data_IF_263991624359
#
_entry.id   IF_263991624359
#
_cell.length_a   1.000
_cell.length_b   1.000
_cell.length_c   1.000
_cell.angle_alpha   90.00
_cell.angle_beta   90.00
_cell.angle_gamma   90.00
#
_symmetry.space_group_name_H-M   'P 1'
#
loop_
_entity.id
_entity.type
_entity.pdbx_description
1 polymer ?
#
# COMPACT_ATOMS: atom_id res chain seq x y z
N UNK A 1 -46.88 -63.11 -20.04
CA UNK A 1 -45.18 -62.63 -20.01
C UNK A 1 -44.96 -62.17 -18.45
N UNK A 2 -44.81 -61.69 -17.59
CA UNK A 2 -43.49 -62.55 -16.52
C UNK A 2 -42.05 -61.66 -17.05
N UNK A 3 -41.75 -61.33 -16.13
CA UNK A 3 -40.49 -61.20 -15.21
C UNK A 3 -40.90 -59.95 -14.58
N UNK A 4 -41.02 -59.95 -13.21
CA UNK A 4 -40.14 -60.44 -11.55
C UNK A 4 -39.17 -59.51 -11.75
N UNK A 5 -38.26 -58.69 -11.09
CA UNK A 5 -38.36 -59.22 -9.71
C UNK A 5 -38.08 -57.24 -8.79
N UNK A 6 -38.72 -56.48 -7.72
CA UNK A 6 -38.68 -56.63 -6.26
C UNK A 6 -36.95 -56.76 -5.93
N UNK A 7 -36.78 -55.46 -4.88
CA UNK A 7 -36.91 -55.35 -3.27
C UNK A 7 -36.68 -53.76 -2.89
N UNK A 8 -37.48 -53.10 -1.95
CA UNK A 8 -37.26 -52.96 -0.82
C UNK A 8 -35.64 -51.86 -0.32
N UNK A 9 -35.96 -50.51 0.50
CA UNK A 9 -36.53 -50.86 1.41
C UNK A 9 -36.64 -49.52 1.87
N UNK A 10 -37.20 -48.84 2.52
CA UNK A 10 -37.98 -47.30 2.96
C UNK A 10 -37.53 -47.41 4.60
N UNK A 11 -36.75 -46.40 4.78
CA UNK A 11 -36.21 -45.76 6.14
C UNK A 11 -36.13 -44.67 6.48
N UNK A 12 -37.03 -44.95 7.51
CA UNK A 12 -37.28 -42.62 8.22
C UNK A 12 -36.01 -42.68 9.16
N UNK A 13 -35.73 -41.63 8.98
CA UNK A 13 -34.70 -40.91 10.05
C UNK A 13 -34.71 -39.06 10.07
N UNK A 14 -35.39 -38.52 11.30
CA UNK A 14 -36.16 -37.10 11.63
C UNK A 14 -34.53 -36.71 11.54
N UNK A 15 -34.25 -35.86 10.75
CA UNK A 15 -32.76 -35.04 11.21
C UNK A 15 -33.07 -33.97 12.14
N UNK A 16 -32.87 -34.20 13.39
CA UNK A 16 -32.32 -33.75 14.42
C UNK A 16 -31.39 -32.25 14.36
N UNK A 17 -31.26 -31.10 14.82
CA UNK A 17 -30.13 -30.35 14.83
C UNK A 17 -28.56 -30.88 14.98
N UNK A 18 -27.99 -30.83 14.55
CA UNK A 18 -26.78 -31.78 14.65
C UNK A 18 -25.62 -31.17 13.64
N UNK A 19 -24.75 -29.96 14.68
CA UNK A 19 -23.42 -29.54 14.26
C UNK A 19 -22.80 -29.71 13.08
N UNK A 20 -22.64 -29.09 11.59
CA UNK A 20 -21.50 -29.80 10.89
C UNK A 20 -20.23 -29.08 11.42
N UNK A 21 -19.43 -30.22 11.96
CA UNK A 21 -18.14 -30.21 12.05
C UNK A 21 -17.57 -30.68 11.18
N UNK A 22 -16.96 -30.26 9.98
CA UNK A 22 -16.29 -30.34 8.50
C UNK A 22 -14.93 -30.99 9.51
N UNK A 23 -13.97 -31.52 9.11
CA UNK A 23 -12.92 -32.30 9.68
C UNK A 23 -12.26 -31.22 8.62
N UNK A 24 -11.29 -30.70 9.87
CA UNK A 24 -9.63 -31.09 9.50
C UNK A 24 -8.81 -29.96 8.98
N UNK A 25 -8.92 -28.51 9.37
CA UNK A 25 -7.94 -27.53 8.97
C UNK A 25 -7.86 -26.86 10.06
N UNK A 26 -6.82 -27.34 11.18
CA UNK A 26 -7.00 -26.36 12.39
C UNK A 26 -6.75 -25.10 11.79
N UNK A 27 -7.25 -23.80 12.34
CA UNK A 27 -7.96 -22.46 11.72
C UNK A 27 -6.66 -22.04 13.01
N UNK A 28 -5.40 -22.43 12.62
CA UNK A 28 -4.53 -21.66 13.32
C UNK A 28 -4.18 -20.30 14.11
N UNK A 29 -4.15 -20.53 15.20
CA UNK A 29 -4.37 -19.05 15.89
C UNK A 29 -3.48 -17.84 15.12
N UNK A 30 -4.11 -16.51 15.49
CA UNK A 30 -3.36 -15.36 14.57
C UNK A 30 -1.92 -15.70 14.49
N UNK A 31 -1.63 -15.72 13.48
CA UNK A 31 0.13 -15.95 12.92
C UNK A 31 1.42 -14.52 13.78
N UNK A 32 1.05 -14.39 14.97
CA UNK A 32 1.79 -13.50 15.58
C UNK A 32 3.37 -13.68 15.94
N UNK A 33 3.55 -15.12 16.48
CA UNK A 33 4.37 -15.79 16.44
C UNK A 33 5.80 -16.33 15.19
N UNK A 34 5.26 -16.18 13.93
CA UNK A 34 6.37 -16.52 13.05
C UNK A 34 6.73 -14.99 12.72
N UNK A 35 6.26 -13.94 13.02
CA UNK A 35 6.82 -12.59 12.38
C UNK A 35 7.92 -11.99 12.71
N UNK A 36 8.17 -12.35 14.23
CA UNK A 36 9.58 -12.27 14.94
C UNK A 36 10.76 -13.07 14.22
N UNK A 37 10.73 -13.94 13.85
CA UNK A 37 11.85 -14.82 12.96
C UNK A 37 11.78 -14.28 11.38
N UNK A 38 10.66 -14.07 11.25
CA UNK A 38 10.95 -13.84 9.36
C UNK A 38 11.68 -11.75 9.72
N UNK A 39 11.79 -11.09 10.58
CA UNK A 39 11.81 -9.88 11.24
C UNK A 39 13.53 -9.84 10.86
N UNK A 40 13.70 -11.48 11.84
CA UNK A 40 15.10 -10.95 11.56
C UNK A 40 16.35 -11.07 10.71
N UNK A 41 15.78 -12.03 9.88
CA UNK A 41 16.45 -12.45 8.56
C UNK A 41 15.72 -11.01 7.02
N UNK A 42 14.94 -10.45 7.69
CA UNK A 42 14.70 -9.08 6.49
C UNK A 42 16.02 -7.85 7.10
N UNK A 43 16.15 -7.72 8.21
CA UNK A 43 16.97 -6.43 8.71
C UNK A 43 18.51 -7.08 7.90
N UNK A 44 18.80 -7.80 7.71
CA UNK A 44 20.06 -8.23 6.95
C UNK A 44 20.30 -7.92 5.87
N UNK A 45 19.01 -8.12 5.27
CA UNK A 45 19.41 -7.85 3.60
C UNK A 45 19.31 -6.22 3.52
N UNK A 46 18.86 -5.21 4.48
CA UNK A 46 18.56 -4.38 4.11
C UNK A 46 20.35 -3.44 4.38
N UNK A 47 21.11 -4.32 5.03
CA UNK A 47 22.73 -3.94 5.47
C UNK A 47 23.52 -4.26 4.87
N UNK A 48 23.04 -5.65 3.88
CA UNK A 48 23.78 -6.37 2.82
C UNK A 48 24.41 -5.06 1.72
N UNK A 49 22.72 -4.12 1.44
CA UNK A 49 22.98 -3.44 0.71
C UNK A 49 24.15 -2.05 1.24
N UNK A 50 24.03 -1.80 2.29
CA UNK A 50 24.97 -0.83 2.79
C UNK A 50 26.57 -1.39 2.49
N UNK A 51 27.08 -2.64 2.19
CA UNK A 51 28.43 -2.92 1.80
C UNK A 51 28.74 -2.43 0.27
N UNK A 52 27.26 -1.79 -0.45
CA UNK A 52 28.15 -1.17 -1.84
C UNK A 52 27.82 0.36 -2.25
N UNK A 53 27.40 1.13 -0.75
CA UNK A 53 27.35 2.07 -0.69
C UNK A 53 28.98 3.14 -1.11
N UNK A 54 29.19 3.45 -1.47
CA UNK A 54 30.59 4.25 -2.06
C UNK A 54 30.32 5.30 -1.22
N UNK A 55 29.19 6.26 -1.15
CA UNK A 55 29.28 7.41 -0.52
C UNK A 55 28.20 7.43 0.71
N UNK A 56 28.23 8.23 1.76
CA UNK A 56 27.36 7.94 2.61
C UNK A 56 27.06 9.49 3.52
N UNK A 57 26.20 10.07 2.92
CA UNK A 57 25.66 11.28 3.42
C UNK A 57 25.54 11.51 5.07
N UNK A 58 25.79 12.33 5.98
CA UNK A 58 24.90 12.56 7.28
C UNK A 58 24.57 13.83 7.20
N UNK A 59 24.63 14.90 6.01
CA UNK A 59 24.03 16.27 6.09
C UNK A 59 22.68 15.87 4.90
N UNK A 60 22.09 17.05 4.83
CA UNK A 60 21.55 17.62 3.54
C UNK A 60 22.63 17.61 2.43
N UNK A 61 23.78 18.44 2.80
CA UNK A 61 24.71 19.62 1.62
C UNK A 61 25.11 18.20 0.67
N UNK A 62 25.79 17.17 2.02
CA UNK A 62 26.34 15.88 1.67
C UNK A 62 25.83 15.13 0.80
N UNK A 63 24.09 14.78 0.87
CA UNK A 63 23.37 14.05 0.25
C UNK A 63 23.10 14.47 -0.99
N UNK A 64 22.57 16.12 -1.06
CA UNK A 64 22.69 16.82 -2.70
C UNK A 64 23.44 16.99 -3.25
N UNK A 65 24.95 16.77 -2.56
CA UNK A 65 26.50 16.49 -3.57
C UNK A 65 26.45 14.86 -3.97
N UNK A 66 25.92 14.21 -3.39
CA UNK A 66 26.26 12.44 -3.16
C UNK A 66 25.31 12.48 -4.82
N UNK A 67 24.00 12.73 -4.89
CA UNK A 67 23.03 12.84 -6.01
C UNK A 67 23.64 13.35 -7.32
N UNK A 68 23.88 15.26 -6.99
CA UNK A 68 24.58 15.81 -8.13
C UNK A 68 25.94 14.42 -8.64
N UNK A 69 26.49 13.97 -8.21
CA UNK A 69 27.67 13.01 -8.72
C UNK A 69 27.46 11.46 -8.80
N UNK A 70 26.32 11.32 -8.44
CA UNK A 70 25.22 9.58 -8.91
C UNK A 70 25.57 9.28 -10.11
N UNK A 71 26.14 7.96 -10.46
CA UNK A 71 26.37 7.56 -11.86
C UNK A 71 25.07 6.31 -12.00
N UNK A 72 24.85 5.90 -12.81
CA UNK A 72 23.42 5.35 -13.11
C UNK A 72 23.66 4.17 -12.24
N UNK A 73 22.70 3.39 -11.74
CA UNK A 73 22.87 2.36 -11.03
C UNK A 73 23.48 2.53 -9.45
N UNK A 74 23.72 3.53 -9.14
CA UNK A 74 24.89 3.56 -7.76
C UNK A 74 23.71 3.70 -6.74
N UNK A 75 24.33 2.80 -5.16
CA UNK A 75 23.53 3.52 -4.22
C UNK A 75 24.54 4.27 -3.42
N UNK A 76 23.58 5.29 -2.64
CA UNK A 76 23.92 6.33 -2.22
C UNK A 76 23.41 5.78 -0.68
N UNK A 77 24.57 6.01 0.63
CA UNK A 77 24.64 5.68 1.81
C UNK A 77 23.34 7.29 2.46
N UNK A 78 22.70 6.67 3.11
CA UNK A 78 22.15 7.26 4.50
C UNK A 78 22.74 7.23 5.60
N UNK A 79 23.55 7.97 6.21
CA UNK A 79 24.97 7.19 7.64
C UNK A 79 24.05 8.42 8.84
N UNK A 80 22.92 9.00 8.63
CA UNK A 80 22.70 9.80 10.06
C UNK A 80 21.33 10.19 9.53
N UNK A 81 21.24 11.20 10.72
CA UNK A 81 19.84 12.12 10.32
C UNK A 81 19.43 13.40 10.17
N UNK A 82 19.40 13.52 8.58
CA UNK A 82 19.08 14.66 7.55
C UNK A 82 18.14 15.83 7.66
N UNK A 83 18.15 16.21 7.97
CA UNK A 83 17.31 17.65 8.04
C UNK A 83 17.36 18.52 6.64
N UNK A 84 16.01 18.56 6.13
CA UNK A 84 15.48 19.07 5.02
C UNK A 84 14.67 20.05 5.26
N UNK A 85 15.01 21.45 4.86
CA UNK A 85 14.65 22.82 5.37
C UNK A 85 13.52 22.89 4.80
N UNK A 86 13.65 23.78 3.56
CA UNK A 86 12.21 24.79 2.99
C UNK A 86 12.35 24.23 1.12
N UNK A 87 13.36 23.43 0.78
CA UNK A 87 13.61 22.97 0.24
C UNK A 87 14.01 21.42 -0.27
N UNK A 88 13.36 21.12 -0.84
CA UNK A 88 13.15 19.64 -1.08
C UNK A 88 14.50 18.81 -1.54
N UNK A 89 15.09 17.60 -1.57
CA UNK A 89 15.96 16.89 -2.05
C UNK A 89 15.12 16.30 -3.42
N UNK A 90 16.47 16.66 -4.37
CA UNK A 90 15.85 16.45 -5.73
C UNK A 90 16.33 15.58 -6.57
N UNK A 91 15.84 14.04 -6.84
CA UNK A 91 16.43 13.56 -7.83
C UNK A 91 15.94 13.59 -8.76
N UNK A 92 16.66 14.13 -9.95
CA UNK A 92 16.46 14.12 -11.15
C UNK A 92 16.67 12.83 -12.74
N UNK A 93 17.67 12.23 -11.89
CA UNK A 93 18.63 11.05 -12.49
C UNK A 93 17.98 9.81 -12.32
N UNK A 94 18.24 8.85 -13.28
CA UNK A 94 17.38 7.87 -13.16
C UNK A 94 17.84 6.51 -12.42
N UNK A 95 17.64 5.28 -11.97
CA UNK A 95 18.47 4.15 -11.13
C UNK A 95 19.31 5.14 -10.30
N UNK A 96 18.90 5.56 -9.10
CA UNK A 96 19.40 6.48 -8.09
C UNK A 96 18.50 5.54 -7.13
N UNK A 97 19.55 4.67 -5.85
CA UNK A 97 19.16 4.16 -5.02
C UNK A 97 19.63 4.28 -3.75
N UNK A 98 18.53 5.09 -2.75
CA UNK A 98 19.05 5.67 -1.20
C UNK A 98 18.78 4.25 -0.18
N UNK A 99 19.88 3.82 0.66
CA UNK A 99 19.96 2.94 1.28
C UNK A 99 20.29 3.78 2.61
N UNK A 100 19.45 3.53 3.87
CA UNK A 100 20.12 4.07 5.21
C UNK A 100 21.01 3.19 5.81
N UNK A 101 21.96 3.18 6.51
CA UNK A 101 23.09 2.62 6.81
C UNK A 101 23.87 2.88 8.31
N UNK A 102 22.65 3.09 9.09
CA UNK A 102 22.64 3.23 10.64
C UNK A 102 22.35 2.13 10.96
N UNK A 103 23.65 2.04 12.21
CA UNK A 103 23.72 0.40 12.69
C UNK A 103 23.01 0.40 14.36
N UNK A 104 22.45 1.20 14.58
CA UNK A 104 21.54 1.07 16.01
C UNK A 104 20.27 1.95 16.12
N UNK A 105 20.03 2.08 14.92
CA UNK A 105 18.38 3.48 14.71
C UNK A 105 18.63 3.12 13.22
N UNK A 106 17.30 2.86 12.39
CA UNK A 106 17.23 3.62 10.52
C UNK A 106 17.39 5.08 11.21
N UNK A 107 18.17 5.38 9.68
CA UNK A 107 18.35 6.69 9.40
C UNK A 107 17.15 7.02 8.72
N UNK A 108 17.38 8.56 8.69
CA UNK A 108 16.02 9.52 8.71
C UNK A 108 16.26 10.62 7.80
N UNK A 109 15.28 11.45 7.31
CA UNK A 109 15.12 12.17 6.42
C UNK A 109 13.92 13.22 7.25
N UNK A 110 14.23 14.41 8.35
CA UNK A 110 13.31 14.69 8.59
C UNK A 110 13.10 15.88 7.99
N UNK A 111 11.83 16.36 7.80
CA UNK A 111 11.53 17.48 7.03
C UNK A 111 11.11 18.71 8.22
N UNK A 112 10.91 20.02 7.35
CA UNK A 112 10.36 21.44 8.23
C UNK A 112 8.91 21.50 8.27
N UNK A 113 8.39 20.49 7.77
CA UNK A 113 7.21 20.84 7.52
C UNK A 113 6.46 21.74 6.24
N UNK A 114 7.29 22.03 5.55
CA UNK A 114 7.20 23.42 4.54
C UNK A 114 7.65 23.03 3.38
N UNK A 115 7.95 21.96 2.92
CA UNK A 115 8.14 21.14 1.51
C UNK A 115 8.30 20.11 1.76
N UNK A 116 7.71 19.22 0.87
CA UNK A 116 8.10 17.75 0.63
C UNK A 116 9.56 17.28 0.50
N UNK A 117 9.62 16.54 1.26
CA UNK A 117 11.53 15.77 1.93
C UNK A 117 12.11 15.01 0.47
N UNK A 118 11.69 14.24 -0.46
CA UNK A 118 11.81 13.99 -1.34
C UNK A 118 11.57 14.24 -2.84
N UNK A 119 11.60 14.74 -3.98
CA UNK A 119 11.07 15.21 -4.93
C UNK A 119 11.61 14.20 -6.27
N UNK A 120 11.30 12.89 -6.87
CA UNK A 120 11.90 12.30 -7.86
C UNK A 120 10.88 12.57 -8.97
N UNK A 121 12.11 13.19 -10.04
CA UNK A 121 11.35 13.15 -11.41
C UNK A 121 11.99 12.31 -12.41
N UNK A 122 13.03 12.05 -12.19
CA UNK A 122 14.12 10.75 -12.91
C UNK A 122 13.21 9.50 -13.22
N UNK A 123 13.80 8.62 -13.76
CA UNK A 123 13.40 6.92 -14.41
C UNK A 123 13.64 6.45 -12.80
N UNK A 124 13.90 5.33 -12.75
CA UNK A 124 14.04 4.34 -11.34
C UNK A 124 14.34 4.93 -10.55
N UNK A 125 13.72 4.25 -9.31
CA UNK A 125 14.14 4.66 -8.09
C UNK A 125 13.87 3.88 -6.59
N UNK A 126 14.76 3.77 -6.24
CA UNK A 126 14.59 3.18 -5.12
C UNK A 126 14.76 3.62 -3.59
N UNK A 127 14.23 3.07 -2.61
CA UNK A 127 14.19 3.63 -1.48
C UNK A 127 14.81 2.41 -0.25
N UNK A 128 15.86 1.98 0.58
CA UNK A 128 16.19 1.08 1.68
C UNK A 128 16.60 1.48 2.62
N UNK A 129 15.12 0.80 3.67
CA UNK A 129 15.20 0.95 5.24
C UNK A 129 15.75 2.31 5.76
N UNK A 130 14.73 3.57 5.49
CA UNK A 130 15.03 5.04 5.88
C UNK A 130 13.41 5.37 6.03
N UNK A 131 13.60 6.25 7.65
CA UNK A 131 12.25 7.05 8.06
C UNK A 131 12.67 8.43 6.99
N UNK A 132 11.39 8.67 6.47
CA UNK A 132 11.03 9.89 5.96
C UNK A 132 9.69 10.62 6.48
N UNK A 133 9.92 11.78 7.30
CA UNK A 133 9.13 12.14 8.46
C UNK A 133 8.69 13.81 8.27
N UNK A 134 8.09 14.11 8.96
CA UNK A 134 7.53 16.06 8.73
C UNK A 134 7.44 16.64 7.55
N UNK A 135 7.54 16.15 6.20
CA UNK A 135 7.25 16.45 4.90
C UNK A 135 6.25 17.13 4.64
N UNK A 136 5.80 18.06 3.96
CA UNK A 136 4.98 18.62 3.48
C UNK A 136 4.67 19.19 2.26
N UNK A 137 3.26 18.91 1.39
CA UNK A 137 3.08 19.34 0.35
C UNK A 137 1.94 20.38 0.42
N UNK A 138 2.28 21.42 -0.58
CA UNK A 138 1.56 22.50 -0.77
C UNK A 138 1.30 23.10 -2.49
N UNK A 139 0.16 23.69 -2.76
CA UNK A 139 -0.23 24.22 -3.76
C UNK A 139 0.47 25.14 -4.68
N UNK A 140 1.92 25.51 -3.88
CA UNK A 140 3.13 26.49 -4.59
C UNK A 140 3.98 25.43 -4.72
N UNK A 141 4.22 24.37 -4.33
CA UNK A 141 5.36 23.14 -4.76
C UNK A 141 4.32 22.61 -5.62
N UNK A 142 3.42 22.57 -5.99
CA UNK A 142 2.81 21.75 -7.32
C UNK A 142 2.97 19.88 -7.39
N UNK A 143 3.40 19.94 -5.97
CA UNK A 143 4.07 18.18 -6.20
C UNK A 143 2.68 17.60 -4.88
N UNK A 144 2.25 16.47 -4.91
CA UNK A 144 1.45 15.85 -4.11
C UNK A 144 1.69 15.23 -2.96
N UNK A 145 3.27 14.73 -2.65
CA UNK A 145 3.57 14.02 -1.61
C UNK A 145 4.22 14.63 -0.74
N UNK A 146 3.80 14.63 0.67
CA UNK A 146 4.00 14.88 1.78
C UNK A 146 5.80 14.97 2.18
N UNK A 147 6.01 13.85 2.07
CA UNK A 147 7.28 12.93 2.22
C UNK A 147 8.27 12.82 1.11
N UNK A 148 7.58 11.72 0.44
CA UNK A 148 7.86 11.65 -0.62
C UNK A 148 6.80 11.83 -2.39
N UNK A 149 7.36 12.80 -3.18
CA UNK A 149 6.45 13.06 -4.51
C UNK A 149 7.31 12.08 -5.84
N UNK A 150 7.29 11.40 -5.96
CA UNK A 150 7.81 10.50 -7.32
C UNK A 150 6.66 10.69 -8.53
N UNK A 151 7.48 11.26 -9.39
CA UNK A 151 6.53 11.81 -10.57
C UNK A 151 7.79 10.94 -12.10
N UNK A 152 7.25 10.24 -13.01
CA UNK A 152 7.96 9.34 -13.75
C UNK A 152 7.05 9.07 -14.76
N UNK A 153 6.47 10.17 -16.06
CA UNK A 153 5.34 10.02 -16.69
C UNK A 153 5.59 9.31 -17.92
N UNK A 154 6.96 9.24 -18.31
CA UNK A 154 8.08 8.28 -19.13
C UNK A 154 8.44 6.58 -18.92
N UNK A 155 7.70 6.45 -17.62
CA UNK A 155 7.89 4.90 -17.38
C UNK A 155 8.49 4.36 -16.03
N UNK A 156 9.49 5.30 -15.41
CA UNK A 156 10.28 4.69 -14.30
C UNK A 156 9.87 4.55 -13.30
N UNK A 157 9.65 2.84 -12.61
CA UNK A 157 9.61 2.28 -11.56
C UNK A 157 10.26 2.87 -10.20
N UNK A 158 9.62 2.54 -9.12
CA UNK A 158 9.39 2.87 -7.53
C UNK A 158 9.24 2.06 -6.73
N UNK A 159 10.56 1.55 -6.48
CA UNK A 159 10.77 0.56 -5.38
C UNK A 159 11.06 0.95 -4.21
N UNK A 160 10.27 0.78 -2.80
CA UNK A 160 10.36 0.96 -1.86
C UNK A 160 10.12 -0.26 -0.67
N UNK A 161 11.46 -0.44 0.46
CA UNK A 161 11.54 -1.60 1.15
C UNK A 161 12.26 -1.12 2.27
N UNK A 162 11.24 -1.75 3.33
CA UNK A 162 11.93 -1.96 4.73
C UNK A 162 11.98 0.03 5.01
N UNK A 163 11.07 0.21 4.68
CA UNK A 163 11.16 2.28 4.96
C UNK A 163 10.30 2.73 5.86
N UNK A 164 9.58 3.66 6.38
CA UNK A 164 8.92 4.15 6.94
C UNK A 164 8.74 5.30 6.62
N UNK A 165 7.42 6.00 6.14
CA UNK A 165 6.62 7.19 6.09
C UNK A 165 5.71 7.73 7.31
N UNK A 166 6.04 9.12 7.84
CA UNK A 166 5.29 9.95 8.77
C UNK A 166 5.00 11.05 9.07
N UNK A 167 3.74 11.10 9.18
CA UNK A 167 2.96 12.37 9.94
C UNK A 167 3.47 13.27 8.42
N UNK A 168 2.88 12.61 7.53
CA UNK A 168 3.44 13.71 6.04
C UNK A 168 1.86 14.28 5.93
N UNK A 169 1.64 15.62 5.64
CA UNK A 169 0.75 16.39 5.25
C UNK A 169 1.17 16.82 4.12
N UNK A 170 -0.23 16.72 2.92
CA UNK A 170 -0.47 17.61 1.88
C UNK A 170 -1.53 18.18 1.68
N UNK A 171 -1.61 19.25 1.47
CA UNK A 171 -2.80 20.33 1.38
C UNK A 171 -3.40 20.40 -0.27
N UNK A 172 -3.34 19.76 -1.30
CA UNK A 172 -4.02 19.44 -2.49
C UNK A 172 -4.14 17.71 -2.52
N UNK A 173 -4.29 17.62 -4.02
CA UNK A 173 -4.52 16.45 -4.57
C UNK A 173 -3.32 15.29 -4.23
N UNK A 174 -3.09 14.69 -3.63
CA UNK A 174 -2.16 14.13 -3.39
C UNK A 174 -1.79 12.67 -2.79
N UNK A 175 -1.06 12.80 -1.63
CA UNK A 175 -0.88 11.69 -0.21
C UNK A 175 0.00 12.54 0.70
N UNK A 176 -0.14 12.60 2.08
CA UNK A 176 0.52 12.53 3.26
C UNK A 176 1.63 12.72 3.01
N UNK A 177 1.68 11.02 2.84
CA UNK A 177 3.05 10.71 3.11
C UNK A 177 3.63 10.43 1.50
N UNK A 178 3.00 9.22 0.75
CA UNK A 178 3.92 9.05 -0.55
C UNK A 178 2.82 9.30 -1.82
N UNK A 179 3.15 10.02 -2.80
CA UNK A 179 2.35 10.36 -3.38
C UNK A 179 3.39 9.56 -5.09
N UNK A 180 2.52 8.94 -5.83
CA UNK A 180 3.15 8.31 -7.34
C UNK A 180 2.28 8.68 -8.17
N UNK A 181 3.19 9.24 -9.29
CA UNK A 181 2.24 9.47 -10.71
C UNK A 181 3.70 8.93 -11.75
N UNK A 182 3.34 7.44 -12.14
CA UNK A 182 4.33 7.05 -13.01
C UNK A 182 3.43 6.35 -13.96
N UNK A 183 4.26 5.56 -15.14
CA UNK A 183 3.69 4.49 -16.17
C UNK A 183 4.26 3.23 -15.90
N UNK A 184 5.33 2.99 -14.68
CA UNK A 184 6.29 1.95 -14.22
C UNK A 184 5.15 1.54 -12.96
N UNK A 185 6.12 0.80 -12.91
CA UNK A 185 6.03 -0.13 -11.47
C UNK A 185 6.03 0.38 -10.82
N UNK A 186 5.32 0.10 -9.46
CA UNK A 186 5.38 0.37 -8.20
C UNK A 186 5.11 -0.79 -7.29
N UNK A 187 6.20 -0.81 -6.38
CA UNK A 187 6.57 -1.50 -4.97
C UNK A 187 6.81 -1.02 -3.91
N UNK A 188 5.94 -1.24 -2.70
CA UNK A 188 5.59 -1.17 -1.29
C UNK A 188 6.10 -2.29 -0.95
N UNK A 189 7.57 -2.37 0.09
CA UNK A 189 7.68 -4.16 0.63
C UNK A 189 7.92 -3.88 2.22
N UNK A 190 7.33 -4.48 2.79
CA UNK A 190 7.45 -4.23 4.52
C UNK A 190 7.83 -3.17 4.95
N UNK A 191 7.01 -1.46 4.18
CA UNK A 191 6.83 -0.71 4.43
C UNK A 191 5.76 -0.23 5.44
N UNK A 192 6.01 1.10 6.19
CA UNK A 192 5.25 1.42 7.17
C UNK A 192 5.12 3.13 6.15
N UNK A 193 3.20 3.16 6.51
CA UNK A 193 2.92 4.62 6.29
C UNK A 193 2.04 4.70 7.66
N UNK A 194 2.57 5.65 8.34
CA UNK A 194 1.85 6.45 9.65
C UNK A 194 1.21 7.49 9.71
N UNK A 195 0.24 7.89 10.03
CA UNK A 195 0.16 9.01 10.20
C UNK A 195 -0.01 10.45 9.45
N UNK A 196 -0.07 9.91 8.08
CA UNK A 196 0.08 10.80 7.13
C UNK A 196 -1.66 11.38 6.68
N UNK A 197 -1.39 12.66 6.31
CA UNK A 197 -2.62 13.29 6.18
C UNK A 197 -2.50 14.25 4.79
N UNK A 198 -3.65 13.67 4.19
CA UNK A 198 -4.63 14.57 2.95
C UNK A 198 -5.24 15.27 3.21
N UNK A 199 -5.80 16.68 2.55
CA UNK A 199 -6.59 17.33 3.04
C UNK A 199 -7.83 17.81 1.77
N UNK A 200 -7.04 17.11 0.53
CA UNK A 200 -7.97 16.55 -0.17
C UNK A 200 -8.94 15.37 -0.45
N UNK A 201 -10.29 15.25 -0.94
CA UNK A 201 -11.19 14.34 -0.99
C UNK A 201 -10.39 13.00 -1.66
N UNK A 202 -10.55 11.95 -1.91
CA UNK A 202 -10.06 10.91 -2.35
C UNK A 202 -8.41 10.75 -2.59
N UNK A 203 -8.07 11.36 -2.33
CA UNK A 203 -6.31 11.34 -1.71
C UNK A 203 -5.83 10.31 -0.71
N UNK A 204 -4.64 9.76 -0.82
CA UNK A 204 -4.11 9.16 -0.05
C UNK A 204 -3.49 9.77 1.26
N UNK A 205 -3.87 9.15 2.86
CA UNK A 205 -3.41 10.02 3.52
C UNK A 205 -1.57 9.33 3.82
N UNK A 206 -1.65 7.75 4.03
CA UNK A 206 -0.85 6.97 3.50
C UNK A 206 -0.03 6.79 2.23
N UNK A 207 -0.67 6.40 1.37
CA UNK A 207 0.03 6.54 -0.04
C UNK A 207 -1.18 7.00 -0.99
N UNK A 208 -0.96 7.53 -2.27
CA UNK A 208 -1.50 7.68 -3.66
C UNK A 208 -0.57 7.28 -4.52
N UNK A 209 -1.12 6.89 -5.46
CA UNK A 209 -0.39 6.07 -6.56
C UNK A 209 -1.23 6.12 -7.87
N UNK A 210 -1.16 6.92 -8.65
CA UNK A 210 -1.58 7.78 -9.77
C UNK A 210 -1.07 6.68 -11.17
N UNK A 211 -1.96 6.21 -12.14
CA UNK A 211 -1.24 5.91 -13.49
C UNK A 211 0.04 4.74 -14.02
N UNK A 212 0.13 3.96 -12.60
CA UNK A 212 1.23 3.00 -12.72
C UNK A 212 0.69 1.59 -13.56
N UNK A 213 1.79 0.72 -13.84
CA UNK A 213 1.44 -0.74 -14.75
C UNK A 213 0.82 -1.90 -13.88
N UNK A 214 1.85 -1.80 -12.68
CA UNK A 214 2.36 -3.05 -11.76
C UNK A 214 2.17 -2.09 -10.28
N UNK A 215 1.16 -2.27 -9.53
CA UNK A 215 1.49 -2.36 -7.90
C UNK A 215 1.22 -3.03 -6.92
N UNK A 216 2.37 -3.22 -6.49
CA UNK A 216 2.60 -4.67 -5.31
C UNK A 216 2.93 -4.03 -4.26
N UNK A 217 1.79 -4.34 -3.51
CA UNK A 217 2.03 -3.44 -1.35
C UNK A 217 2.20 -4.94 -0.59
N UNK A 218 3.15 -5.68 -0.24
CA UNK A 218 3.47 -6.41 0.38
C UNK A 218 4.21 -6.51 1.71
N UNK A 219 3.65 -7.00 2.58
CA UNK A 219 4.11 -6.63 4.38
C UNK A 219 3.97 -5.69 4.70
N UNK A 220 2.97 -4.68 3.96
CA UNK A 220 3.02 -3.17 4.65
C UNK A 220 2.46 -2.78 6.04
N UNK A 221 2.34 -1.51 6.55
CA UNK A 221 1.62 -1.36 7.63
C UNK A 221 1.29 -0.38 6.92
N UNK A 222 -0.68 0.32 6.95
CA UNK A 222 -0.63 1.34 6.66
C UNK A 222 -1.63 2.29 8.05
N UNK A 223 -0.99 3.13 8.92
CA UNK A 223 -1.50 3.05 10.41
C UNK A 223 -1.96 4.89 10.45
N UNK A 224 -3.13 4.71 11.29
CA UNK A 224 -3.98 6.10 12.23
C UNK A 224 -3.29 6.95 10.69
N UNK A 225 -3.98 6.26 9.48
CA UNK A 225 -3.89 7.91 8.00
C UNK A 225 -5.03 8.80 8.39
N UNK A 226 -5.53 10.14 7.68
CA UNK A 226 -5.94 10.68 7.35
C UNK A 226 -6.38 11.03 6.19
N UNK A 227 -7.19 11.05 5.55
CA UNK A 227 -8.03 10.16 4.35
C UNK A 227 -7.70 8.66 3.94
N UNK A 228 -7.38 8.03 2.61
CA UNK A 228 -7.45 6.86 2.80
C UNK A 228 -6.10 6.34 3.60
N UNK A 229 -5.77 5.17 3.85
CA UNK A 229 -4.70 4.57 3.57
C UNK A 229 -3.57 4.31 2.69
N UNK A 230 -4.42 3.56 1.57
CA UNK A 230 -3.69 3.56 0.32
C UNK A 230 -5.17 3.60 -0.62
N UNK A 231 -4.48 5.09 -1.44
CA UNK A 231 -5.58 5.19 -2.61
C UNK A 231 -4.74 4.94 -3.92
N UNK A 232 -5.40 4.26 -4.82
CA UNK A 232 -5.01 3.76 -6.16
C UNK A 232 -5.86 4.25 -7.60
N UNK A 233 -5.30 4.87 -8.51
CA UNK A 233 -5.98 5.35 -9.33
C UNK A 233 -5.11 4.94 -10.67
N UNK A 234 -5.63 4.04 -11.69
CA UNK A 234 -5.21 3.96 -12.51
C UNK A 234 -5.13 4.90 -13.77
N UNK A 235 -6.17 6.17 -13.89
CA UNK A 235 -6.47 6.87 -14.46
C UNK A 235 -6.89 6.42 -16.12
N UNK A 236 -7.22 7.14 -16.94
CA UNK A 236 -7.33 6.72 -18.33
C UNK A 236 -6.25 6.23 -19.20
N UNK A 237 -4.99 5.56 -18.48
CA UNK A 237 -4.31 4.65 -19.21
C UNK A 237 -4.36 3.69 -20.15
N UNK A 238 -4.07 3.61 -21.21
CA UNK A 238 -4.21 2.14 -21.91
C UNK A 238 -3.95 0.72 -21.89
N UNK A 239 -3.17 0.71 -20.84
CA UNK A 239 -2.15 -0.74 -20.53
C UNK A 239 -2.99 -1.60 -19.49
N UNK A 240 -2.61 -3.11 -19.80
CA UNK A 240 -3.15 -3.26 -18.07
C UNK A 240 -2.71 -3.42 -16.99
N UNK A 241 -3.10 -3.18 -16.31
CA UNK A 241 -3.45 -2.42 -14.79
C UNK A 241 -3.15 -3.92 -13.95
N UNK A 242 -2.20 -4.34 -13.20
CA UNK A 242 -2.50 -5.20 -12.06
C UNK A 242 -2.14 -4.83 -10.43
N UNK A 243 -3.00 -5.06 -9.35
CA UNK A 243 -2.67 -4.62 -8.50
C UNK A 243 -2.48 -5.87 -7.50
N UNK A 244 -1.48 -6.01 -6.80
CA UNK A 244 -1.65 -7.01 -5.47
C UNK A 244 -1.34 -6.54 -4.09
N UNK A 245 -2.06 -6.72 -3.53
CA UNK A 245 -1.85 -6.45 -2.17
C UNK A 245 -2.06 -7.48 -1.22
N UNK A 246 -0.99 -7.93 -0.10
CA UNK A 246 -1.31 -8.62 0.56
C UNK A 246 -0.20 -8.76 1.78
N UNK A 247 -0.43 -9.49 2.45
CA UNK A 247 0.18 -9.52 4.02
C UNK A 247 0.26 -8.39 4.44
N UNK A 248 -0.80 -7.40 4.51
CA UNK A 248 -0.54 -6.10 4.89
C UNK A 248 -1.76 -6.18 6.07
N UNK A 249 -1.31 -5.10 6.51
CA UNK A 249 -2.26 -4.24 7.64
C UNK A 249 -2.92 -3.08 7.13
N UNK A 250 -4.12 -2.55 7.39
CA UNK A 250 -4.70 -1.40 7.37
C UNK A 250 -5.07 -1.24 8.56
N UNK A 251 -4.53 -0.14 9.71
CA UNK A 251 -4.99 0.27 10.94
C UNK A 251 -5.62 1.46 11.16
N UNK A 252 -6.92 1.70 12.02
CA UNK A 252 -7.56 2.76 12.35
C UNK A 252 -6.81 4.46 11.37
N UNK A 253 -7.40 3.78 10.26
CA UNK A 253 -7.22 5.09 8.93
C UNK A 253 -8.78 5.40 8.83
N UNK A 254 -8.70 6.71 8.30
CA UNK A 254 -9.94 7.12 8.48
C UNK A 254 -9.87 8.39 7.28
N UNK A 255 -10.64 7.98 6.20
CA UNK A 255 -10.90 8.60 4.83
C UNK A 255 -12.35 9.42 4.02
N UNK A 256 -12.76 9.39 3.22
CA UNK A 256 -13.86 9.47 2.61
C UNK A 256 -14.86 8.44 1.79
N UNK A 257 -14.06 7.82 1.12
CA UNK A 257 -14.51 6.48 0.41
C UNK A 257 -14.14 5.40 1.11
N UNK A 258 -13.03 5.31 1.96
CA UNK A 258 -12.79 4.30 2.61
C UNK A 258 -11.57 5.01 3.24
N UNK A 259 -11.57 3.77 4.51
CA UNK A 259 -10.53 4.08 5.65
C UNK A 259 -9.41 3.29 5.16
N UNK A 260 -9.18 1.86 4.83
CA UNK A 260 -8.03 1.28 4.48
C UNK A 260 -7.94 1.65 3.21
N UNK A 261 -8.35 0.91 1.91
CA UNK A 261 -8.22 0.79 0.18
C UNK A 261 -9.17 1.76 -0.40
N UNK A 262 -8.77 2.65 -1.29
CA UNK A 262 -9.55 2.92 -2.29
C UNK A 262 -9.01 2.97 -3.72
N UNK A 263 -10.16 2.21 -4.64
CA UNK A 263 -9.51 2.19 -5.74
C UNK A 263 -10.81 2.90 -6.85
N UNK A 264 -10.45 3.64 -7.96
CA UNK A 264 -10.87 4.30 -8.31
C UNK A 264 -10.45 4.25 -10.11
N UNK A 265 -11.76 4.39 -11.32
CA UNK A 265 -10.98 4.36 -12.15
C UNK A 265 -10.00 3.37 -12.86
N UNK A 266 -11.02 2.30 -13.21
CA UNK A 266 -10.28 0.85 -13.53
C UNK A 266 -9.65 1.07 -14.89
N UNK A 267 -9.46 2.09 -15.23
CA UNK A 267 -9.13 1.77 -17.00
C UNK A 267 -9.39 0.76 -17.41
N UNK A 268 -8.06 -0.19 -18.15
CA UNK A 268 -7.30 -1.51 -18.79
C UNK A 268 -7.55 -2.39 -17.65
N UNK A 269 -7.62 -2.27 -16.20
CA UNK A 269 -7.52 -3.20 -15.66
C UNK A 269 -7.57 -4.67 -15.17
N UNK A 270 -6.66 -5.40 -15.89
CA UNK A 270 -6.44 -6.85 -15.91
C UNK A 270 -6.77 -7.53 -14.23
N UNK A 271 -6.24 -7.45 -13.28
CA UNK A 271 -6.22 -8.43 -12.07
C UNK A 271 -5.92 -7.12 -10.94
N UNK A 272 -7.12 -7.60 -9.96
CA UNK A 272 -6.70 -6.92 -8.64
C UNK A 272 -6.57 -8.06 -7.70
N UNK A 273 -5.87 -8.51 -6.66
CA UNK A 273 -5.36 -9.33 -5.71
C UNK A 273 -5.32 -8.46 -4.61
N UNK A 274 -6.33 -9.42 -3.08
CA UNK A 274 -6.33 -8.65 -1.78
C UNK A 274 -5.98 -9.50 -1.06
N UNK A 275 -4.99 -10.23 -0.71
CA UNK A 275 -4.66 -11.09 0.16
C UNK A 275 -4.12 -11.39 1.28
N UNK A 276 -4.87 -12.17 2.54
CA UNK A 276 -4.23 -11.92 3.99
C UNK A 276 -3.87 -10.94 4.32
N UNK A 277 -4.71 -9.83 4.15
CA UNK A 277 -4.80 -8.66 4.83
C UNK A 277 -5.74 -8.23 5.89
N UNK A 278 -5.27 -7.47 6.76
CA UNK A 278 -6.21 -6.87 7.97
C UNK A 278 -6.11 -5.81 7.76
N UNK A 279 -7.73 -5.60 8.21
CA UNK A 279 -8.49 -4.26 8.28
C UNK A 279 -9.24 -4.27 9.58
N UNK A 280 -8.41 -3.52 10.26
CA UNK A 280 -8.70 -2.99 11.87
C UNK A 280 -9.10 -1.79 11.95
N UNK A 281 -10.62 -1.51 12.57
CA UNK A 281 -10.58 0.03 13.12
C UNK A 281 -10.86 1.21 12.01
N UNK A 282 -10.70 0.61 11.09
CA UNK A 282 -10.69 1.66 9.77
C UNK A 282 -11.83 2.49 9.71
N UNK A 283 -11.93 3.80 8.93
CA UNK A 283 -13.47 4.28 9.15
C UNK A 283 -13.69 5.39 7.67
N UNK A 284 -14.47 5.18 7.28
CA UNK A 284 -15.04 5.74 5.79
C UNK A 284 -16.34 6.47 6.51
N UNK A 285 -15.94 8.02 6.25
CA UNK A 285 -16.56 8.53 6.16
C UNK A 285 -18.23 9.19 5.17
N UNK A 286 -17.61 9.15 4.03
CA UNK A 286 -19.02 9.03 2.84
C UNK A 286 -20.03 8.31 3.36
N UNK A 287 -21.24 8.97 2.51
CA UNK A 287 -22.35 8.14 2.73
C UNK A 287 -22.33 6.40 2.12
N UNK A 288 -22.01 6.65 1.08
CA UNK A 288 -21.17 5.24 -0.02
C UNK A 288 -20.45 4.88 0.40
N UNK A 289 -19.55 5.10 1.71
CA UNK A 289 -17.95 4.84 2.34
C UNK A 289 -17.87 3.25 3.08
N UNK A 290 -16.61 2.78 2.90
CA UNK A 290 -16.75 1.47 3.44
C UNK A 290 -15.43 1.61 4.65
N UNK A 291 -15.30 0.99 5.70
CA UNK A 291 -13.87 1.04 6.61
C UNK A 291 -13.20 0.11 5.79
N UNK A 292 -13.32 -1.21 5.32
CA UNK A 292 -12.13 -1.55 4.97
C UNK A 292 -11.63 -1.47 3.82
N UNK A 293 -12.22 -1.40 2.44
CA UNK A 293 -11.75 -0.89 1.31
C UNK A 293 -13.52 -0.56 0.20
N UNK A 294 -13.24 0.64 -0.17
CA UNK A 294 -14.03 0.77 -1.12
C UNK A 294 -13.62 0.21 -3.01
N UNK A 295 -13.86 -0.07 -3.93
CA UNK A 295 -13.89 -0.34 -5.64
C UNK A 295 -15.26 0.50 -5.75
N UNK A 296 -14.79 1.80 -6.52
CA UNK A 296 -15.59 2.81 -7.20
C UNK A 296 -15.30 1.96 -8.70
N UNK A 297 -16.99 2.46 -9.05
CA UNK A 297 -17.82 2.29 -10.55
C UNK A 297 -17.60 2.86 -11.61
N UNK A 298 -16.57 3.70 -11.45
CA UNK A 298 -16.34 4.29 -12.92
C UNK A 298 -15.76 3.77 -14.01
N UNK A 299 -16.35 2.20 -14.10
CA UNK A 299 -15.66 1.51 -14.94
C UNK A 299 -16.24 1.20 -16.66
N UNK A 300 -15.33 1.24 -17.64
CA UNK A 300 -15.35 1.19 -18.50
C UNK A 300 -15.70 -0.81 -18.84
N UNK A 301 -14.52 -1.34 -18.11
CA UNK A 301 -14.35 -2.71 -17.91
C UNK A 301 -14.08 -3.18 -16.75
N UNK A 302 -14.51 -4.01 -16.46
CA UNK A 302 -14.50 -4.90 -14.65
C UNK A 302 -13.37 -5.24 -15.37
N UNK A 303 -12.45 -5.69 -14.52
CA UNK A 303 -11.17 -6.16 -14.26
C UNK A 303 -11.48 -7.93 -14.10
N UNK A 304 -10.54 -8.15 -15.18
CA UNK A 304 -11.02 -9.95 -15.88
C UNK A 304 -10.70 -10.85 -14.61
N UNK A 305 -9.97 -10.23 -13.53
CA UNK A 305 -9.66 -11.25 -12.70
C UNK A 305 -9.57 -10.63 -11.11
N UNK A 306 -10.73 -10.78 -10.19
CA UNK A 306 -10.55 -10.11 -8.85
C UNK A 306 -10.66 -10.89 -7.96
N UNK A 307 -9.55 -11.15 -6.95
CA UNK A 307 -9.35 -12.38 -5.80
C UNK A 307 -9.21 -11.38 -4.44
N UNK A 308 -10.34 -11.53 -4.05
CA UNK A 308 -10.17 -11.59 -2.33
C UNK A 308 -10.10 -12.06 -1.23
N UNK A 309 -9.19 -12.72 -0.73
CA UNK A 309 -9.24 -13.97 -0.52
C UNK A 309 -8.21 -13.75 1.72
N UNK A 310 -8.47 -14.64 2.14
CA UNK A 310 -7.71 -14.80 3.49
C UNK A 310 -7.49 -13.61 4.51
N UNK A 311 -8.60 -12.45 4.02
CA UNK A 311 -8.77 -11.63 4.53
C UNK A 311 -9.57 -11.28 6.06
N UNK A 312 -9.03 -10.51 6.89
CA UNK A 312 -9.85 -10.60 7.84
C UNK A 312 -10.13 -8.93 8.35
N UNK A 313 -11.59 -8.77 8.72
CA UNK A 313 -11.84 -7.41 8.82
C UNK A 313 -12.06 -7.42 10.67
N UNK A 314 -12.00 -6.01 11.23
CA UNK A 314 -12.56 -6.10 12.82
C UNK A 314 -12.57 -4.62 12.90
N UNK A 315 -13.87 -4.01 13.70
CA UNK A 315 -14.08 -2.46 13.96
C UNK A 315 -14.26 -1.44 13.32
N UNK A 316 -14.14 -1.94 12.02
CA UNK A 316 -14.13 -0.75 10.84
C UNK A 316 -15.76 -0.51 10.88
N UNK A 317 -15.48 1.01 10.42
CA UNK A 317 -16.77 1.81 10.01
C UNK A 317 -17.33 1.91 8.58
N UNK A 318 -18.22 2.30 7.92
CA UNK A 318 -18.53 2.71 7.02
C UNK A 318 -20.28 3.01 6.99
N UNK A 319 -20.93 4.13 6.28
CA UNK A 319 -22.19 4.76 6.06
C UNK A 319 -23.01 3.23 5.71
N UNK A 320 -22.49 2.93 4.80
CA UNK A 320 -22.98 2.08 3.15
C UNK A 320 -22.08 0.54 3.89
N UNK A 321 -21.06 0.21 4.70
CA UNK A 321 -20.83 -1.10 4.73
C UNK A 321 -19.63 -1.29 5.85
N UNK A 322 -20.37 -1.44 6.68
CA UNK A 322 -19.06 -1.57 8.26
C UNK A 322 -18.91 -3.17 7.80
N UNK A 323 -17.12 -3.14 8.62
CA UNK A 323 -16.85 -4.00 8.20
C UNK A 323 -16.70 -5.14 6.76
N UNK A 324 -17.07 -4.45 5.53
CA UNK A 324 -16.83 -4.87 4.51
C UNK A 324 -16.28 -4.45 3.11
N UNK A 325 -15.73 -4.99 2.80
CA UNK A 325 -15.10 -4.17 0.89
C UNK A 325 -16.65 -4.21 0.43
N UNK A 326 -16.77 -2.85 0.18
CA UNK A 326 -17.75 -2.46 -1.22
C UNK A 326 -17.41 -2.53 -2.56
N UNK A 327 -18.05 -2.97 -3.39
CA UNK A 327 -18.01 -3.92 -4.69
C UNK A 327 -18.93 -3.64 -5.39
N UNK A 328 -19.45 -2.60 -6.43
CA UNK A 328 -20.39 -2.51 -7.10
C UNK A 328 -22.01 -2.53 -6.36
N UNK A 329 -22.39 -1.66 -5.43
CA UNK A 329 -23.66 -1.38 -4.72
C UNK A 329 -23.40 -2.22 -3.66
N UNK A 330 -22.37 -3.67 -4.06
CA UNK A 330 -23.01 -4.43 -2.94
C UNK A 330 -21.89 -4.79 -1.19
N UNK A 331 -21.90 -4.57 -0.61
CA UNK A 331 -21.09 -5.10 1.04
C UNK A 331 -20.70 -6.48 0.98
N UNK A 332 -19.68 -6.79 0.52
CA UNK A 332 -18.57 -8.52 0.93
C UNK A 332 -18.46 -8.27 2.62
N UNK A 333 -18.42 -9.46 3.02
CA UNK A 333 -17.70 -9.40 4.66
C UNK A 333 -16.13 -9.90 4.10
N UNK A 334 -15.60 -9.33 5.02
CA UNK A 334 -13.81 -9.52 4.70
C UNK A 334 -13.39 -11.06 4.87
N UNK A 335 -14.09 -11.46 5.82
CA UNK A 335 -14.08 -13.16 5.67
C UNK A 335 -14.57 -14.46 4.54
N UNK A 336 -14.96 -13.39 3.62
CA UNK A 336 -15.44 -14.19 2.12
C UNK A 336 -14.92 -13.73 1.42
N UNK A 337 -14.31 -15.38 0.90
CA UNK A 337 -13.91 -15.56 -0.92
C UNK A 337 -14.51 -14.99 -1.51
N UNK A 338 -14.32 -14.01 -2.34
CA UNK A 338 -14.36 -13.52 -3.60
C UNK A 338 -13.83 -13.58 -4.60
N UNK A 339 -14.40 -14.44 -5.72
CA UNK A 339 -13.76 -14.36 -7.05
C UNK A 339 -15.12 -14.80 -8.06
N UNK A 340 -15.28 -13.51 -9.06
CA UNK A 340 -16.02 -13.02 -9.95
C UNK A 340 -16.13 -14.50 -10.66
N UNK A 341 -17.60 -14.72 -10.81
CA UNK A 341 -17.90 -15.58 -12.35
C UNK A 341 -17.43 -15.25 -13.63
#
# INVERSE_FOLDING_TARGET
MKLHLLALLSLLFRSRSGDFTVAGIPLGAPRGLKAKKASKNHHKQSYEKCQFVKKCAKSFEELQEAIVEAVHGEFLGICGNIRVDSTPIRIVKSDVTLVGCCTKTKCAIHGSGKAPNLVVTGGDFSLFNVIVEDGHCDSTSGQGGGNLHFRSPQGGSLTVVDSEFRNGVCDIQGAGNVDVSTTGSVTFRRTAFKNGKATFKYSGGGAFVTESFDIIVDGCLFDGNKEIGLALYSGSGDGPFEAVIKDSVFLNNEGGPAGGIFYSDFGSMQRLEVLRTEFTSNTATDEDGAGAAQISQNIVSNPTTFFWDGNFGSGNRGPACPDVLYYWDKCFTVDSTYVPS
#
